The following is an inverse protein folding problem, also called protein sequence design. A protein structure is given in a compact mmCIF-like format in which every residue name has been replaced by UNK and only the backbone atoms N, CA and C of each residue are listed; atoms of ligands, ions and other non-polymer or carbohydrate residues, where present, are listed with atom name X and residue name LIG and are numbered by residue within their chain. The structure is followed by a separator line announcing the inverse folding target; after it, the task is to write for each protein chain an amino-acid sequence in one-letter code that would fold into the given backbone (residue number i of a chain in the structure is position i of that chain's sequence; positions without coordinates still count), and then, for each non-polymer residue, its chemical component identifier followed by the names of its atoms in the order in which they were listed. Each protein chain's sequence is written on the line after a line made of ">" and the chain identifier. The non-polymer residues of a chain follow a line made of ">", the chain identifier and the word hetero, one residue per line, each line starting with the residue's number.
data_IF_279402042890
#
_entry.id   IF_279402042890
#
_cell.length_a   1.000
_cell.length_b   1.000
_cell.length_c   1.000
_cell.angle_alpha   90.00
_cell.angle_beta   90.00
_cell.angle_gamma   90.00
#
_symmetry.space_group_name_H-M   'P 1'
#
loop_
_entity.id
_entity.type
_entity.pdbx_description
1 polymer ?
#
# COMPACT_ATOMS: atom_id res chain seq x y z
N UNK A 1 -81.84 -57.82 21.90
CA UNK A 1 -81.00 -57.17 21.16
C UNK A 1 -80.30 -56.17 21.93
N UNK A 2 -78.97 -56.49 22.03
CA UNK A 2 -77.91 -56.59 21.21
C UNK A 2 -77.30 -55.45 20.47
N UNK A 3 -76.83 -54.58 21.31
CA UNK A 3 -75.96 -53.79 20.84
C UNK A 3 -74.76 -53.55 21.11
N UNK A 4 -73.90 -53.90 20.54
CA UNK A 4 -72.02 -53.81 21.14
C UNK A 4 -71.47 -52.39 21.32
N UNK A 5 -70.78 -52.21 22.64
CA UNK A 5 -69.72 -51.19 22.51
C UNK A 5 -68.76 -51.69 21.52
N UNK A 6 -68.51 -50.75 20.71
CA UNK A 6 -66.95 -50.87 19.42
C UNK A 6 -66.16 -49.88 20.29
N UNK A 7 -65.40 -50.06 21.32
CA UNK A 7 -63.87 -49.11 21.29
C UNK A 7 -63.42 -48.45 20.48
N UNK A 8 -63.00 -47.38 20.09
CA UNK A 8 -62.63 -46.75 18.88
C UNK A 8 -61.27 -46.29 19.49
N UNK A 9 -60.35 -47.34 18.62
CA UNK A 9 -58.49 -47.07 19.22
C UNK A 9 -58.15 -45.87 18.64
N UNK A 10 -57.69 -44.75 18.98
CA UNK A 10 -56.84 -43.55 18.49
C UNK A 10 -55.69 -43.85 18.71
N UNK A 11 -55.32 -44.61 17.24
CA UNK A 11 -54.40 -44.26 16.07
C UNK A 11 -53.98 -42.91 16.73
N UNK A 12 -52.35 -42.88 17.36
CA UNK A 12 -51.44 -41.90 17.51
C UNK A 12 -50.36 -41.95 16.05
N UNK A 13 -50.81 -41.22 15.00
CA UNK A 13 -49.75 -40.54 14.18
C UNK A 13 -48.77 -39.49 14.99
N UNK A 14 -48.13 -40.39 15.46
CA UNK A 14 -46.35 -39.75 15.32
C UNK A 14 -46.15 -39.27 13.75
N UNK A 15 -46.42 -37.91 13.59
CA UNK A 15 -45.59 -37.47 12.70
C UNK A 15 -44.19 -36.62 13.18
N UNK A 16 -43.06 -37.65 12.37
CA UNK A 16 -41.88 -37.01 12.89
C UNK A 16 -41.77 -35.70 12.01
N UNK A 17 -41.84 -35.11 12.32
CA UNK A 17 -41.46 -33.19 11.74
C UNK A 17 -40.26 -33.41 11.67
N UNK A 18 -39.57 -33.68 10.73
CA UNK A 18 -38.24 -33.31 10.34
C UNK A 18 -38.31 -32.02 10.20
N UNK A 19 -37.72 -31.09 10.92
CA UNK A 19 -37.69 -29.90 12.10
C UNK A 19 -36.13 -29.62 10.53
N UNK A 20 -36.93 -28.99 9.22
CA UNK A 20 -35.75 -28.47 8.49
C UNK A 20 -35.41 -27.51 9.00
N UNK A 21 -34.28 -27.16 9.88
CA UNK A 21 -33.97 -25.68 10.58
C UNK A 21 -33.87 -24.66 8.75
N UNK A 22 -34.23 -24.02 9.01
CA UNK A 22 -34.16 -23.01 7.71
C UNK A 22 -32.09 -22.85 7.22
N UNK A 23 -31.92 -22.80 6.77
CA UNK A 23 -30.20 -22.99 6.61
C UNK A 23 -30.26 -21.58 6.31
N UNK A 24 -29.66 -20.78 7.48
CA UNK A 24 -29.39 -19.68 7.55
C UNK A 24 -28.32 -19.35 6.08
N UNK A 25 -29.25 -18.62 5.12
CA UNK A 25 -28.34 -18.36 3.80
C UNK A 25 -27.20 -17.89 4.06
N UNK A 26 -26.06 -17.80 4.06
CA UNK A 26 -24.63 -17.26 4.55
C UNK A 26 -25.27 -15.87 3.52
N UNK A 27 -25.34 -14.82 3.91
CA UNK A 27 -25.12 -13.66 2.96
C UNK A 27 -23.96 -13.87 2.40
N UNK A 28 -23.89 -14.04 1.06
CA UNK A 28 -22.71 -14.14 0.35
C UNK A 28 -21.37 -12.75 -0.15
N UNK A 29 -20.54 -13.64 0.00
CA UNK A 29 -19.02 -12.74 0.24
C UNK A 29 -19.45 -11.54 -0.70
N UNK A 30 -18.93 -10.67 -0.50
CA UNK A 30 -19.36 -9.53 -1.26
C UNK A 30 -17.31 -8.85 -1.86
N UNK A 31 -17.28 -8.95 -3.20
CA UNK A 31 -16.18 -8.60 -3.50
C UNK A 31 -16.16 -7.79 -4.73
N UNK A 32 -15.15 -6.49 -4.44
CA UNK A 32 -14.55 -5.54 -5.39
C UNK A 32 -13.33 -5.38 -6.19
N UNK A 33 -13.18 -4.84 -6.95
CA UNK A 33 -12.06 -5.03 -7.43
C UNK A 33 -11.30 -2.90 -7.78
N UNK A 34 -10.10 -2.95 -7.55
CA UNK A 34 -9.63 -1.56 -8.04
C UNK A 34 -10.54 -1.05 -8.97
N UNK A 35 -11.16 -0.02 -9.64
CA UNK A 35 -11.32 0.63 -10.79
C UNK A 35 -10.01 1.11 -11.85
N UNK A 36 -10.12 1.77 -12.60
CA UNK A 36 -9.10 1.98 -13.36
C UNK A 36 -7.39 1.02 -13.51
N UNK A 37 -7.29 0.12 -12.70
CA UNK A 37 -6.17 -0.76 -12.20
C UNK A 37 -5.85 -1.51 -13.69
N UNK A 38 -4.97 -1.34 -14.27
CA UNK A 38 -4.88 -2.68 -15.43
C UNK A 38 -5.28 -3.78 -15.26
N UNK A 39 -5.04 -4.59 -14.18
CA UNK A 39 -5.30 -6.19 -13.55
C UNK A 39 -6.92 -6.09 -13.10
N UNK A 40 -7.86 -5.43 -13.36
CA UNK A 40 -9.30 -5.38 -12.93
C UNK A 40 -9.95 -6.58 -13.49
N UNK A 41 -9.79 -6.86 -14.64
CA UNK A 41 -10.29 -8.41 -15.28
C UNK A 41 -9.74 -9.79 -15.21
N UNK A 42 -8.01 -9.47 -14.67
CA UNK A 42 -7.17 -10.37 -14.27
C UNK A 42 -7.89 -10.65 -13.10
N UNK A 43 -8.48 -9.88 -11.71
CA UNK A 43 -8.46 -10.06 -10.38
C UNK A 43 -9.52 -10.26 -10.15
N UNK A 44 -10.60 -9.89 -11.23
CA UNK A 44 -12.04 -10.89 -11.60
C UNK A 44 -12.35 -12.25 -11.38
N UNK A 45 -11.00 -12.45 -12.72
CA UNK A 45 -11.11 -13.56 -12.84
C UNK A 45 -10.38 -14.80 -11.56
N UNK A 46 -9.25 -14.26 -11.08
CA UNK A 46 -8.72 -14.81 -9.81
C UNK A 46 -9.53 -14.98 -8.32
N UNK A 47 -10.56 -14.28 -9.01
CA UNK A 47 -11.20 -13.61 -7.69
C UNK A 47 -12.41 -14.83 -7.67
N UNK A 48 -12.76 -15.22 -8.76
CA UNK A 48 -13.62 -16.52 -9.24
C UNK A 48 -13.62 -17.75 -9.14
N UNK A 49 -12.05 -17.77 -9.36
CA UNK A 49 -11.05 -19.34 -9.40
C UNK A 49 -11.31 -19.42 -7.78
N UNK A 50 -10.77 -18.29 -6.92
CA UNK A 50 -10.04 -18.49 -5.86
C UNK A 50 -11.81 -18.97 -4.46
N UNK A 51 -12.56 -18.22 -4.82
CA UNK A 51 -13.91 -18.02 -4.35
C UNK A 51 -14.84 -19.48 -4.75
N UNK A 52 -14.97 -19.97 -5.99
CA UNK A 52 -15.63 -20.93 -6.30
C UNK A 52 -14.92 -22.30 -5.78
N UNK A 53 -13.60 -22.36 -6.05
CA UNK A 53 -12.52 -23.33 -5.56
C UNK A 53 -13.12 -23.92 -3.95
N UNK A 54 -12.78 -22.56 -3.24
CA UNK A 54 -13.10 -22.39 -1.74
C UNK A 54 -14.51 -22.74 -1.28
N UNK A 55 -15.63 -22.90 -2.45
CA UNK A 55 -16.85 -23.21 -2.04
C UNK A 55 -17.18 -21.77 -1.21
N UNK A 56 -17.24 -21.35 -1.23
CA UNK A 56 -17.57 -19.78 -1.30
C UNK A 56 -18.77 -19.29 -1.81
N UNK A 57 -19.72 -18.75 -1.63
CA UNK A 57 -20.49 -17.94 -2.17
C UNK A 57 -20.34 -16.53 -2.35
N UNK A 58 -20.19 -15.78 -3.83
CA UNK A 58 -19.29 -14.56 -4.14
C UNK A 58 -20.27 -13.43 -4.85
N UNK A 59 -20.55 -12.56 -4.43
CA UNK A 59 -21.01 -11.29 -5.55
C UNK A 59 -19.73 -10.58 -5.43
N UNK A 60 -19.65 -10.15 -7.29
CA UNK A 60 -19.03 -8.93 -7.74
C UNK A 60 -19.32 -7.64 -7.87
N UNK A 61 -19.09 -6.87 -6.86
CA UNK A 61 -19.93 -5.16 -7.54
C UNK A 61 -18.92 -5.11 -8.68
N UNK A 62 -19.77 -4.13 -9.09
CA UNK A 62 -19.76 -3.73 -10.72
C UNK A 62 -19.14 -2.13 -10.53
N UNK A 63 -19.15 -1.36 -9.87
CA UNK A 63 -18.66 -0.21 -9.46
C UNK A 63 -17.14 -0.38 -8.62
N UNK A 64 -17.16 -1.11 -8.20
CA UNK A 64 -15.42 -1.73 -7.67
C UNK A 64 -15.56 -0.88 -6.09
N UNK A 65 -14.34 -0.33 -5.60
CA UNK A 65 -13.99 0.84 -4.14
C UNK A 65 -13.67 1.98 -4.82
N UNK A 66 -14.90 2.92 -4.71
CA UNK A 66 -15.07 3.95 -5.21
C UNK A 66 -13.85 5.48 -5.32
N UNK A 67 -13.86 5.27 -6.60
CA UNK A 67 -12.95 6.37 -6.70
C UNK A 67 -13.71 7.45 -7.47
N UNK A 68 -13.28 8.84 -6.94
CA UNK A 68 -14.17 10.07 -7.64
C UNK A 68 -13.99 10.03 -8.88
N UNK A 69 -13.09 9.47 -9.32
CA UNK A 69 -12.78 9.37 -10.95
C UNK A 69 -11.48 10.69 -11.03
N UNK A 70 -10.58 11.18 -9.96
CA UNK A 70 -9.83 11.87 -9.47
C UNK A 70 -8.42 11.08 -9.70
N UNK A 71 -7.51 11.14 -10.46
CA UNK A 71 -6.35 10.44 -11.02
C UNK A 71 -5.27 10.32 -9.69
N UNK A 72 -6.03 10.28 -8.47
CA UNK A 72 -5.17 10.77 -7.51
C UNK A 72 -5.00 9.53 -6.07
N UNK A 73 -5.22 8.84 -6.45
CA UNK A 73 -5.51 7.21 -5.67
C UNK A 73 -6.54 7.48 -4.83
N UNK A 74 -6.52 6.11 -4.37
CA UNK A 74 -7.49 5.67 -2.95
C UNK A 74 -7.52 6.17 -1.85
N UNK A 75 -7.31 6.67 -0.88
CA UNK A 75 -7.70 7.18 0.93
C UNK A 75 -7.21 5.94 1.24
N UNK A 76 -6.73 5.55 2.84
CA UNK A 76 -6.92 4.73 3.28
C UNK A 76 -7.97 4.63 4.02
N UNK A 77 -8.64 5.82 4.16
CA UNK A 77 -10.04 6.35 4.45
C UNK A 77 -10.91 6.06 3.82
N UNK A 78 -11.10 6.17 2.85
CA UNK A 78 -12.08 5.43 1.35
C UNK A 78 -12.06 4.17 1.20
N UNK A 79 -10.73 3.60 1.16
CA UNK A 79 -10.53 2.03 1.18
C UNK A 79 -11.21 1.47 2.72
N UNK A 80 -10.71 1.89 3.67
CA UNK A 80 -11.82 1.50 4.73
C UNK A 80 -13.61 1.75 4.63
N UNK A 81 -13.72 2.72 4.53
CA UNK A 81 -15.38 3.63 4.33
C UNK A 81 -16.01 2.14 3.01
N UNK A 82 -15.08 1.67 2.03
CA UNK A 82 -15.45 0.76 1.13
C UNK A 82 -15.72 -0.42 1.47
N UNK A 83 -14.37 -1.16 2.57
CA UNK A 83 -14.34 -2.28 3.18
C UNK A 83 -15.65 -2.45 4.33
N UNK A 84 -16.41 -0.96 5.58
CA UNK A 84 -17.28 -1.56 5.92
C UNK A 84 -18.68 -1.07 5.40
N UNK A 85 -18.70 -0.13 3.76
CA UNK A 85 -19.85 -0.15 2.94
C UNK A 85 -20.46 -1.33 1.81
N UNK A 86 -18.92 -1.54 1.15
CA UNK A 86 -19.31 -2.06 -0.27
C UNK A 86 -18.89 -2.86 -0.15
N UNK A 87 -17.97 -4.10 0.41
CA UNK A 87 -17.63 -4.62 0.17
C UNK A 87 -17.24 -5.70 1.17
N UNK A 88 -17.01 -6.87 1.46
CA UNK A 88 -16.09 -7.52 2.43
C UNK A 88 -14.74 -8.07 2.00
N UNK A 89 -14.32 -8.34 0.79
CA UNK A 89 -12.41 -8.80 0.18
C UNK A 89 -13.06 -7.28 -0.91
N UNK A 90 -11.20 -7.05 -1.23
CA UNK A 90 -11.26 -6.31 -2.12
C UNK A 90 -10.25 -7.23 -2.88
N UNK A 91 -10.17 -7.80 -4.15
CA UNK A 91 -9.22 -8.09 -4.76
C UNK A 91 -8.32 -6.95 -6.10
N UNK A 92 -6.91 -7.92 -6.00
CA UNK A 92 -6.26 -6.61 -6.69
C UNK A 92 -5.40 -5.53 -6.15
N UNK A 93 -5.51 -5.59 -4.90
CA UNK A 93 -4.61 -4.99 -3.74
C UNK A 93 -3.11 -5.02 -3.81
N UNK A 94 -2.43 -3.78 -4.84
CA UNK A 94 -1.08 -4.02 -4.29
C UNK A 94 -0.24 -3.77 -2.76
N UNK A 95 0.22 -4.61 -2.92
CA UNK A 95 1.37 -5.42 -1.33
C UNK A 95 2.93 -4.51 -1.25
N UNK A 96 3.40 -4.13 -0.76
CA UNK A 96 4.82 -4.15 -0.75
C UNK A 96 5.44 -4.00 0.90
N UNK A 97 6.64 -4.98 1.05
CA UNK A 97 6.61 -5.28 2.72
C UNK A 97 6.97 -3.65 3.10
N UNK A 98 7.28 -2.80 2.16
CA UNK A 98 7.68 -1.46 2.81
C UNK A 98 6.80 -0.38 2.80
N UNK A 99 5.24 -0.30 2.08
CA UNK A 99 4.56 0.40 1.73
C UNK A 99 3.52 -0.26 2.99
N UNK A 100 3.79 -1.22 3.40
CA UNK A 100 2.75 -2.34 4.55
C UNK A 100 3.56 -1.96 5.55
N UNK A 101 4.51 -1.84 5.85
CA UNK A 101 5.15 -1.58 7.53
C UNK A 101 4.31 -0.72 8.48
N UNK A 102 3.21 -0.17 7.85
CA UNK A 102 2.24 0.51 9.07
C UNK A 102 0.83 -0.50 9.49
N UNK A 103 0.32 0.45 10.74
CA UNK A 103 -0.67 -0.54 11.45
C UNK A 103 -1.78 -0.05 10.81
N UNK A 104 -2.27 -0.49 9.62
CA UNK A 104 -3.48 -0.84 9.11
C UNK A 104 -4.24 -2.12 9.67
N UNK A 105 -5.27 -1.48 9.85
CA UNK A 105 -6.74 -2.17 10.42
C UNK A 105 -6.66 -3.51 9.87
N UNK A 106 -6.41 -3.63 8.48
CA UNK A 106 -6.47 -4.63 7.35
C UNK A 106 -6.09 -5.65 7.68
N UNK A 107 -6.21 -6.82 6.75
CA UNK A 107 -5.52 -8.07 6.64
C UNK A 107 -5.46 -8.21 5.19
N UNK A 108 -4.62 -9.29 4.81
CA UNK A 108 -3.85 -9.53 3.51
C UNK A 108 -3.83 -11.02 3.66
N UNK A 109 -4.54 -11.81 2.28
CA UNK A 109 -3.84 -12.87 1.81
C UNK A 109 -2.13 -12.68 1.25
N UNK A 110 -2.30 -14.11 0.89
CA UNK A 110 -0.74 -14.16 0.44
C UNK A 110 -0.85 -13.74 -1.30
N UNK A 111 0.22 -13.08 -1.67
CA UNK A 111 0.31 -12.57 -2.98
C UNK A 111 -0.16 -13.82 -4.01
N UNK A 112 -0.80 -13.44 -5.21
CA UNK A 112 -1.15 -13.90 -6.00
C UNK A 112 -0.62 -14.02 -7.41
N UNK A 113 -0.13 -12.65 -7.59
CA UNK A 113 1.04 -12.46 -8.55
C UNK A 113 1.67 -11.25 -7.93
N UNK A 114 2.56 -11.54 -8.24
CA UNK A 114 4.11 -11.00 -7.89
C UNK A 114 3.84 -9.97 -9.37
N UNK A 115 4.79 -8.35 -8.65
CA UNK A 115 4.78 -7.13 -9.65
C UNK A 115 5.84 -6.57 -9.47
N UNK A 116 5.64 -5.07 -10.01
CA UNK A 116 6.75 -4.54 -9.46
C UNK A 116 6.55 -3.37 -10.34
N UNK A 117 7.58 -2.24 -9.63
CA UNK A 117 7.71 -0.96 -10.79
C UNK A 117 8.86 -1.58 -11.36
N UNK A 118 9.14 -0.82 -12.67
CA UNK A 118 10.03 -2.01 -13.89
C UNK A 118 10.76 -0.65 -14.77
N UNK A 119 11.81 -0.62 -15.12
CA UNK A 119 12.69 0.32 -16.11
C UNK A 119 12.06 -0.57 -17.43
N UNK A 120 11.23 1.15 -18.34
CA UNK A 120 11.12 0.26 -19.87
C UNK A 120 11.29 1.15 -20.39
N UNK A 121 12.15 1.27 -21.63
CA UNK A 121 12.68 1.59 -22.85
C UNK A 121 12.14 0.44 -24.08
N UNK A 122 12.18 2.09 -25.23
CA UNK A 122 12.04 1.67 -26.66
C UNK A 122 12.97 0.59 -27.20
N UNK A 123 13.09 -0.69 -27.48
CA UNK A 123 13.62 -1.27 -28.33
C UNK A 123 14.96 -1.55 -28.95
N UNK A 124 14.85 0.12 -29.85
CA UNK A 124 15.90 0.36 -30.62
C UNK A 124 16.44 1.87 -29.90
N UNK A 125 15.83 2.19 -28.36
CA UNK A 125 16.80 3.23 -27.45
C UNK A 125 18.02 3.32 -28.56
N UNK A 126 18.45 4.86 -29.06
CA UNK A 126 19.79 5.48 -28.72
C UNK A 126 20.58 4.99 -27.62
N UNK A 127 21.80 4.50 -27.43
CA UNK A 127 22.83 4.46 -26.17
C UNK A 127 22.75 6.08 -25.73
N UNK A 128 22.63 6.16 -24.08
CA UNK A 128 22.70 7.56 -23.48
C UNK A 128 23.91 8.32 -24.05
N UNK A 129 23.38 9.30 -24.58
CA UNK A 129 24.99 10.42 -25.34
C UNK A 129 25.13 10.92 -24.42
N UNK A 130 25.51 10.36 -23.32
CA UNK A 130 26.14 11.62 -22.03
C UNK A 130 25.37 12.82 -21.48
N UNK A 131 24.15 13.25 -21.72
CA UNK A 131 23.51 13.93 -21.80
C UNK A 131 22.52 13.29 -20.62
N UNK A 132 22.22 14.27 -19.31
CA UNK A 132 21.10 14.00 -18.45
C UNK A 132 19.71 13.55 -19.16
N UNK A 133 19.86 11.70 -18.91
CA UNK A 133 18.98 11.09 -19.47
C UNK A 133 17.21 11.51 -19.03
N UNK A 134 16.24 11.59 -19.52
CA UNK A 134 14.78 12.21 -19.62
C UNK A 134 14.24 10.77 -18.86
N UNK A 135 13.40 10.75 -18.04
CA UNK A 135 12.95 9.33 -16.90
C UNK A 135 11.53 9.97 -16.88
N UNK A 136 10.40 9.49 -17.71
CA UNK A 136 9.30 9.77 -17.49
C UNK A 136 8.78 8.56 -15.69
N UNK A 137 7.83 9.21 -14.72
CA UNK A 137 7.68 8.60 -13.82
C UNK A 137 6.03 9.30 -13.54
N UNK A 138 5.24 8.31 -12.92
CA UNK A 138 4.06 8.41 -12.75
C UNK A 138 4.42 9.19 -11.47
N UNK A 139 3.58 10.84 -11.01
CA UNK A 139 3.45 11.42 -10.12
C UNK A 139 2.56 10.84 -8.95
N UNK A 140 2.90 10.60 -7.90
CA UNK A 140 2.31 10.33 -6.60
C UNK A 140 2.51 8.75 -6.57
N UNK A 141 3.17 8.52 -6.82
CA UNK A 141 3.41 7.00 -7.06
C UNK A 141 4.73 6.09 -6.37
N UNK A 142 5.00 4.97 -6.19
CA UNK A 142 6.72 5.12 -6.27
C UNK A 142 7.30 4.78 -7.57
N UNK A 143 6.45 5.06 -8.67
CA UNK A 143 7.81 5.36 -9.68
C UNK A 143 8.05 6.47 -9.32
N UNK A 144 7.76 7.32 -9.15
CA UNK A 144 8.00 9.04 -8.78
C UNK A 144 9.38 8.62 -7.80
N UNK A 145 9.57 8.01 -6.71
CA UNK A 145 10.29 7.40 -5.67
C UNK A 145 11.12 7.32 -6.25
N UNK A 146 11.32 6.26 -7.26
CA UNK A 146 12.43 4.95 -7.74
C UNK A 146 13.20 6.22 -8.56
N UNK A 147 12.19 6.80 -9.45
CA UNK A 147 12.72 8.00 -10.44
C UNK A 147 13.88 9.41 -9.49
N UNK A 148 13.47 9.62 -8.84
CA UNK A 148 14.33 10.26 -7.80
C UNK A 148 15.51 10.12 -7.36
N UNK A 149 15.30 8.52 -6.93
CA UNK A 149 16.69 8.02 -6.77
C UNK A 149 17.86 7.88 -7.89
N UNK A 150 17.38 8.05 -9.23
CA UNK A 150 18.47 8.16 -10.41
C UNK A 150 19.24 8.72 -10.13
N UNK A 151 20.52 9.07 -10.56
CA UNK A 151 21.67 10.17 -10.47
C UNK A 151 21.68 10.37 -12.00
N UNK A 152 22.05 11.43 -12.21
CA UNK A 152 22.13 12.48 -13.71
C UNK A 152 20.89 12.46 -14.50
N UNK A 153 19.67 12.23 -13.96
CA UNK A 153 18.62 12.70 -14.69
C UNK A 153 17.76 13.83 -14.88
N UNK A 154 16.90 13.30 -15.78
CA UNK A 154 15.66 14.93 -15.72
C UNK A 154 14.19 13.75 -15.63
N UNK A 155 13.64 14.88 -15.07
CA UNK A 155 12.17 13.79 -14.36
C UNK A 155 11.19 14.47 -15.55
N UNK A 156 10.17 13.06 -16.11
CA UNK A 156 9.18 13.87 -16.71
C UNK A 156 8.07 12.90 -16.08
N UNK A 157 7.46 13.74 -15.06
CA UNK A 157 6.23 13.76 -14.45
C UNK A 157 4.60 13.65 -15.22
N UNK A 158 4.19 12.39 -15.27
CA UNK A 158 3.10 11.87 -15.92
C UNK A 158 2.09 11.97 -14.85
N UNK A 159 0.59 11.87 -14.88
CA UNK A 159 -0.16 11.72 -13.71
C UNK A 159 -0.62 10.47 -14.06
N UNK A 160 -0.77 9.25 -15.12
CA UNK A 160 -0.85 8.30 -15.24
C UNK A 160 -0.13 7.47 -15.63
N UNK A 161 0.09 6.43 -15.35
CA UNK A 161 1.02 5.32 -16.05
C UNK A 161 0.89 4.69 -17.11
N UNK A 162 -0.46 4.60 -17.54
CA UNK A 162 -0.41 4.67 -19.57
C UNK A 162 0.22 5.98 -19.78
N UNK A 163 -0.08 7.41 -19.66
CA UNK A 163 1.12 9.05 -19.89
C UNK A 163 2.26 8.27 -19.80
N UNK A 164 2.94 7.92 -18.83
CA UNK A 164 4.60 7.57 -18.45
C UNK A 164 4.87 6.64 -19.59
N UNK A 165 3.64 5.34 -19.93
CA UNK A 165 4.29 5.03 -20.97
C UNK A 165 4.08 5.57 -22.41
N UNK A 166 2.88 6.38 -22.48
CA UNK A 166 2.96 7.15 -23.75
C UNK A 166 4.15 8.41 -24.00
N UNK A 167 4.78 8.76 -22.73
CA UNK A 167 6.02 9.59 -23.02
C UNK A 167 7.38 8.70 -23.53
N UNK A 168 7.38 7.53 -23.38
CA UNK A 168 8.23 6.56 -23.65
C UNK A 168 8.22 6.69 -25.26
N UNK A 169 6.70 6.27 -25.87
CA UNK A 169 6.43 5.82 -27.20
C UNK A 169 6.51 7.07 -28.09
N UNK A 170 5.95 8.32 -27.74
CA UNK A 170 6.01 9.51 -27.89
C UNK A 170 7.73 10.03 -28.13
N UNK A 171 8.74 9.55 -27.63
CA UNK A 171 10.48 9.72 -27.80
C UNK A 171 10.42 10.98 -26.92
N UNK A 172 9.58 11.15 -25.69
CA UNK A 172 9.73 12.57 -24.71
C UNK A 172 10.87 12.12 -23.63
N UNK A 173 10.31 11.00 -23.38
CA UNK A 173 11.49 10.27 -22.86
C UNK A 173 12.70 8.97 -23.21
N UNK A 174 13.49 9.01 -22.61
CA UNK A 174 14.16 8.10 -23.30
C UNK A 174 14.11 6.40 -22.24
N UNK A 175 13.39 6.72 -20.84
CA UNK A 175 13.37 5.41 -20.09
C UNK A 175 11.65 6.07 -19.37
N UNK A 176 11.46 5.20 -18.83
CA UNK A 176 9.97 5.08 -17.99
C UNK A 176 10.29 3.88 -16.48
N UNK A 177 9.87 4.88 -15.55
CA UNK A 177 10.22 3.99 -14.24
C UNK A 177 8.21 3.61 -14.10
N UNK A 178 7.88 2.47 -14.33
CA UNK A 178 6.07 2.55 -13.95
C UNK A 178 5.89 1.00 -13.58
N UNK A 179 4.92 0.91 -13.56
CA UNK A 179 3.86 -0.22 -12.65
C UNK A 179 3.98 -1.31 -13.89
N UNK A 180 4.46 -2.75 -13.68
CA UNK A 180 4.44 -3.49 -14.93
C UNK A 180 3.34 -3.90 -15.66
N UNK A 181 2.25 -3.84 -14.56
CA UNK A 181 1.25 -4.54 -15.47
C UNK A 181 0.68 -3.05 -16.26
N UNK A 182 1.04 -1.80 -16.03
CA UNK A 182 0.92 -0.91 -16.99
C UNK A 182 1.07 -1.05 -18.71
N UNK A 183 2.22 -1.53 -18.16
CA UNK A 183 3.57 -2.08 -19.62
C UNK A 183 2.45 -2.91 -20.19
N UNK A 184 2.06 -4.25 -19.71
CA UNK A 184 1.14 -5.44 -20.22
C UNK A 184 0.28 -4.62 -20.78
N UNK A 185 -0.86 -3.74 -19.96
CA UNK A 185 -2.04 -2.83 -20.57
C UNK A 185 -1.75 -2.33 -21.58
N UNK A 186 -0.82 -1.69 -21.96
CA UNK A 186 -0.59 -1.07 -22.91
C UNK A 186 -0.13 -1.16 -24.04
N UNK A 187 0.61 -2.39 -23.88
CA UNK A 187 0.79 -3.03 -25.02
C UNK A 187 -0.32 -4.18 -25.95
N UNK A 188 -0.77 -4.70 -24.58
CA UNK A 188 -2.09 -4.89 -25.73
C UNK A 188 -2.75 -4.27 -25.91
N UNK A 189 -3.05 -2.37 -25.40
CA UNK A 189 -3.87 -1.93 -26.50
C UNK A 189 -2.93 -1.22 -27.65
N UNK A 190 -1.91 -1.55 -27.56
CA UNK A 190 -0.77 -0.85 -28.30
C UNK A 190 -0.39 -2.38 -29.40
N UNK A 191 -0.49 -2.95 -30.18
CA UNK A 191 0.22 -4.49 -30.44
C UNK A 191 1.42 -3.59 -31.23
N UNK A 192 1.72 -3.13 -31.64
CA UNK A 192 2.80 -2.19 -32.87
C UNK A 192 4.21 -1.74 -31.66
N UNK A 193 3.95 -1.48 -30.56
CA UNK A 193 4.65 -0.94 -29.47
C UNK A 193 5.15 -2.09 -28.65
N UNK A 194 6.66 -2.30 -28.54
CA UNK A 194 6.91 -2.92 -27.85
C UNK A 194 8.41 -2.58 -27.29
N UNK A 195 8.09 -2.92 -25.54
CA UNK A 195 9.54 -2.52 -24.91
C UNK A 195 10.57 -3.30 -24.41
N UNK A 196 11.25 -2.81 -24.05
CA UNK A 196 12.47 -3.50 -23.67
C UNK A 196 11.88 -2.88 -21.75
N UNK A 197 12.19 -4.31 -21.01
CA UNK A 197 12.14 -4.42 -19.36
C UNK A 197 13.03 -4.71 -18.91
N UNK A 198 13.44 -3.59 -17.82
CA UNK A 198 14.54 -4.29 -17.19
C UNK A 198 14.18 -3.82 -15.22
N UNK A 199 14.64 -4.69 -14.71
CA UNK A 199 14.72 -4.19 -13.16
C UNK A 199 15.32 -2.96 -12.45
N UNK A 200 14.14 -2.18 -11.67
CA UNK A 200 14.36 -0.78 -11.61
C UNK A 200 15.67 -1.27 -9.98
N UNK A 201 16.35 -0.72 -9.89
CA UNK A 201 17.30 -0.77 -8.40
C UNK A 201 16.64 0.14 -7.10
N UNK A 202 15.80 -0.52 -6.28
CA UNK A 202 14.90 0.35 -5.30
C UNK A 202 13.92 -0.32 -4.60
N UNK A 203 14.01 -0.61 -3.36
CA UNK A 203 13.57 -1.23 -2.42
C UNK A 203 11.97 -0.61 -2.74
N UNK A 204 11.75 0.26 -3.09
CA UNK A 204 9.96 0.18 -3.43
C UNK A 204 9.33 -0.29 -4.64
N UNK A 205 10.64 -1.29 -5.68
CA UNK A 205 9.89 -1.57 -6.56
C UNK A 205 9.20 -2.90 -6.50
N UNK A 206 9.84 -3.66 -5.77
CA UNK A 206 8.71 -5.19 -5.23
C UNK A 206 7.20 -5.22 -4.84
N UNK A 207 6.89 -5.58 -5.62
CA UNK A 207 5.44 -5.35 -4.67
C UNK A 207 4.50 -7.03 -5.71
N UNK A 208 3.29 -7.32 -4.73
CA UNK A 208 2.16 -8.11 -5.20
C UNK A 208 0.89 -7.62 -5.20
N UNK A 209 -0.23 -8.62 -5.51
CA UNK A 209 -1.23 -8.09 -6.13
C UNK A 209 -1.63 -9.76 -4.82
N UNK A 210 -2.91 -9.14 -3.66
CA UNK A 210 -3.16 -10.08 -2.86
C UNK A 210 -4.89 -9.08 -3.04
N UNK A 211 -5.67 -10.21 -2.22
CA UNK A 211 -6.52 -9.90 -1.39
C UNK A 211 -6.58 -8.86 -0.21
N UNK A 212 -7.55 -7.94 0.02
CA UNK A 212 -7.60 -7.21 1.47
C UNK A 212 -8.98 -7.37 1.90
N UNK A 213 -8.51 -7.35 3.36
CA UNK A 213 -9.83 -7.54 3.96
C UNK A 213 -9.94 -6.48 5.13
N UNK A 214 -11.05 -6.37 5.29
CA UNK A 214 -12.04 -5.75 6.37
C UNK A 214 -11.63 -6.00 7.64
N UNK A 215 -11.94 -5.55 8.87
CA UNK A 215 -11.76 -5.85 10.25
C UNK A 215 -12.39 -6.77 10.57
N UNK A 216 -12.06 -7.91 11.02
CA UNK A 216 -12.90 -9.16 11.75
C UNK A 216 -13.24 -10.32 10.89
N UNK A 217 -12.35 -10.43 9.89
CA UNK A 217 -12.35 -11.34 8.07
C UNK A 217 -10.96 -12.52 8.53
N UNK A 218 -10.55 -12.75 9.84
CA UNK A 218 -9.41 -13.75 9.48
C UNK A 218 -9.85 -14.95 9.52
N UNK A 219 -11.29 -15.71 9.72
CA UNK A 219 -11.05 -16.60 9.06
C UNK A 219 -11.39 -16.93 7.66
N UNK A 220 -11.90 -16.21 6.81
CA UNK A 220 -12.48 -15.72 5.42
C UNK A 220 -10.75 -15.40 4.72
N UNK A 221 -9.90 -14.78 5.32
CA UNK A 221 -8.26 -14.57 4.66
C UNK A 221 -7.61 -15.98 4.74
N UNK A 222 -7.90 -16.72 5.99
CA UNK A 222 -7.30 -17.85 6.40
C UNK A 222 -7.82 -19.35 5.17
N UNK A 223 -9.22 -18.93 4.98
CA UNK A 223 -9.73 -20.15 3.66
C UNK A 223 -9.69 -19.48 2.46
N UNK A 224 -9.16 -18.34 2.08
CA UNK A 224 -8.80 -17.70 0.95
C UNK A 224 -7.28 -17.97 0.58
N UNK A 225 -6.18 -17.68 2.12
CA UNK A 225 -4.87 -18.30 1.73
C UNK A 225 -4.68 -19.93 1.57
N UNK A 226 -5.29 -20.90 2.29
CA UNK A 226 -5.12 -21.95 1.61
C UNK A 226 -6.04 -22.61 0.12
N UNK A 227 -6.90 -21.50 -0.16
CA UNK A 227 -7.54 -22.33 -1.78
C UNK A 227 -5.84 -21.68 -3.16
N UNK A 228 -5.85 -20.43 -2.20
CA UNK A 228 -4.55 -19.62 -3.45
C UNK A 228 -3.39 -20.62 -3.35
N UNK A 229 -2.92 -21.23 -1.93
CA UNK A 229 -2.03 -22.58 -2.04
C UNK A 229 -2.12 -23.60 -2.96
N UNK A 230 -3.66 -24.13 -2.50
CA UNK A 230 -4.04 -25.21 -3.81
C UNK A 230 -3.76 -24.71 -4.98
N UNK A 231 -4.34 -23.92 -5.40
CA UNK A 231 -4.30 -22.82 -7.21
C UNK A 231 -3.02 -23.12 -7.14
N UNK A 232 -1.70 -22.43 -6.38
CA UNK A 232 -0.65 -22.05 -6.86
C UNK A 232 -0.24 -23.98 -7.02
N UNK A 233 -0.06 -24.97 -6.03
CA UNK A 233 0.13 -26.25 -6.33
C UNK A 233 -0.01 -26.86 -7.10
N UNK A 234 -1.40 -26.62 -7.94
CA UNK A 234 -1.67 -27.34 -9.28
C UNK A 234 -1.95 -26.47 -10.58
N UNK A 235 -1.31 -25.39 -10.55
CA UNK A 235 -0.40 -24.66 -11.68
C UNK A 235 -1.63 -23.94 -11.74
N UNK A 236 -2.79 -23.91 -11.69
CA UNK A 236 -3.84 -22.67 -11.75
C UNK A 236 -4.05 -21.76 -11.97
N UNK A 237 -3.77 -21.39 -10.58
CA UNK A 237 -2.83 -19.98 -10.47
C UNK A 237 -1.79 -19.02 -11.53
N UNK A 238 -0.71 -20.12 -11.98
CA UNK A 238 0.01 -19.61 -12.65
C UNK A 238 -0.76 -19.69 -14.39
N UNK A 239 -1.49 -20.52 -14.74
CA UNK A 239 -2.05 -20.19 -15.59
C UNK A 239 -3.19 -19.37 -15.93
N UNK A 240 -3.53 -18.50 -15.23
CA UNK A 240 -4.46 -17.63 -14.81
C UNK A 240 -3.94 -16.72 -14.64
N UNK A 241 -2.49 -16.18 -14.43
CA UNK A 241 -1.82 -15.33 -14.39
C UNK A 241 -0.75 -14.93 -15.44
N UNK A 242 -0.61 -16.01 -16.23
CA UNK A 242 0.59 -16.00 -17.59
C UNK A 242 0.88 -14.76 -17.94
N UNK A 243 -0.59 -14.07 -18.11
CA UNK A 243 -0.40 -12.81 -19.08
C UNK A 243 0.37 -11.74 -18.80
N UNK A 244 0.56 -11.61 -17.37
CA UNK A 244 0.76 -10.47 -16.66
C UNK A 244 2.02 -11.02 -15.62
N UNK A 245 2.68 -12.11 -15.85
CA UNK A 245 3.71 -12.27 -14.72
C UNK A 245 4.84 -11.62 -15.37
N UNK A 246 5.84 -11.29 -14.65
CA UNK A 246 6.88 -10.80 -14.59
C UNK A 246 8.05 -11.41 -15.24
N UNK A 247 8.39 -10.87 -15.87
CA UNK A 247 9.67 -11.81 -16.31
C UNK A 247 11.01 -12.28 -15.55
N UNK A 248 11.29 -13.87 -15.80
CA UNK A 248 12.11 -14.29 -14.95
C UNK A 248 13.41 -13.79 -14.29
N UNK A 249 13.92 -13.08 -15.37
CA UNK A 249 15.42 -12.00 -14.55
C UNK A 249 14.95 -10.85 -13.88
N UNK A 250 13.92 -10.51 -13.85
CA UNK A 250 13.19 -9.14 -12.95
C UNK A 250 12.79 -9.73 -11.87
N UNK A 251 11.84 -10.56 -11.71
CA UNK A 251 11.61 -11.35 -10.46
C UNK A 251 12.30 -11.73 -9.30
N UNK A 252 14.31 -12.10 -10.10
CA UNK A 252 14.94 -12.62 -9.44
C UNK A 252 15.82 -11.56 -9.16
N UNK A 253 15.73 -10.47 -9.84
CA UNK A 253 16.67 -9.43 -9.13
C UNK A 253 16.14 -8.82 -8.02
N UNK A 254 14.86 -8.62 -8.05
CA UNK A 254 13.99 -7.94 -6.93
C UNK A 254 14.19 -9.27 -5.75
N UNK A 255 14.02 -10.43 -5.57
CA UNK A 255 14.13 -11.32 -5.05
C UNK A 255 15.97 -11.45 -4.15
N UNK A 256 16.58 -11.23 -4.68
CA UNK A 256 18.12 -11.38 -4.48
C UNK A 256 18.73 -10.24 -3.57
N UNK A 257 17.87 -8.96 -3.65
CA UNK A 257 18.15 -8.05 -3.02
C UNK A 257 17.67 -7.85 -1.41
N UNK A 258 18.71 -7.97 -0.58
CA UNK A 258 18.61 -8.14 0.36
C UNK A 258 17.44 -6.43 0.85
N UNK A 259 16.76 -6.74 1.95
CA UNK A 259 15.78 -5.43 2.20
C UNK A 259 16.61 -4.29 2.14
N UNK A 260 16.50 -3.02 1.42
CA UNK A 260 17.27 -1.75 1.76
C UNK A 260 18.05 -1.55 3.26
N UNK A 261 18.79 -1.88 3.33
CA UNK A 261 19.19 -1.76 4.52
C UNK A 261 19.25 -0.27 5.27
N UNK A 262 17.73 0.02 5.54
CA UNK A 262 17.93 1.01 6.48
C UNK A 262 18.01 -0.03 8.00
N UNK A 263 18.48 0.54 8.81
CA UNK A 263 19.86 -0.49 9.79
C UNK A 263 18.41 -1.10 10.48
N UNK A 264 18.07 -2.39 9.73
CA UNK A 264 17.37 -3.72 10.63
C UNK A 264 18.12 -4.86 10.91
N UNK A 265 18.75 -4.76 12.26
CA UNK A 265 19.32 -5.96 12.80
C UNK A 265 18.28 -6.27 13.43
N UNK A 266 17.78 -7.69 13.05
CA UNK A 266 16.71 -8.54 13.63
C UNK A 266 17.57 -9.34 14.73
N UNK A 267 16.81 -8.88 16.17
CA UNK A 267 16.99 -9.57 17.38
C UNK A 267 15.80 -9.73 18.06
N UNK A 268 15.64 -11.09 18.23
CA UNK A 268 14.23 -11.87 19.09
C UNK A 268 15.14 -11.36 20.47
N UNK A 269 13.75 -10.44 21.11
CA UNK A 269 13.84 -10.80 22.62
C UNK A 269 12.28 -10.09 23.21
N UNK A 270 11.82 -11.38 23.54
CA UNK A 270 10.66 -10.67 24.29
C UNK A 270 10.47 -9.84 25.39
N UNK A 271 9.56 -8.67 25.62
CA UNK A 271 9.55 -8.07 26.67
C UNK A 271 8.61 -7.24 26.59
N UNK A 272 7.30 -7.16 27.81
CA UNK A 272 5.87 -6.77 27.80
C UNK A 272 5.75 -5.51 27.60
N UNK A 273 4.31 -5.28 27.45
CA UNK A 273 3.66 -3.81 27.24
C UNK A 273 3.74 -2.51 28.72
N UNK A 274 4.87 -1.98 29.16
CA UNK A 274 4.43 -0.92 30.13
C UNK A 274 4.85 0.23 29.44
N UNK A 275 3.23 0.92 29.17
CA UNK A 275 3.43 2.57 28.79
C UNK A 275 3.98 3.41 29.81
N UNK A 276 4.86 4.46 29.27
CA UNK A 276 5.44 5.47 29.61
C UNK A 276 4.86 6.73 29.02
N UNK A 277 4.11 7.60 29.57
CA UNK A 277 4.42 9.04 28.72
C UNK A 277 5.41 9.53 28.74
N UNK A 278 6.38 9.77 27.94
CA UNK A 278 7.19 10.76 27.92
C UNK A 278 6.65 12.45 27.95
N UNK A 279 6.38 12.58 29.24
CA UNK A 279 6.24 13.99 29.91
C UNK A 279 7.93 14.65 29.58
N UNK A 280 7.70 16.27 29.28
CA UNK A 280 8.90 16.83 29.05
C UNK A 280 9.67 16.96 30.01
N UNK A 281 10.91 15.76 30.43
CA UNK A 281 11.87 16.06 31.10
C UNK A 281 12.75 16.73 30.27
N UNK A 282 13.58 17.94 31.26
CA UNK A 282 14.74 18.53 30.24
C UNK A 282 15.97 17.36 30.66
N UNK A 283 16.10 17.03 29.50
CA UNK A 283 16.40 15.72 28.81
C UNK A 283 16.93 15.26 27.79
N UNK A 284 16.05 15.35 26.66
CA UNK A 284 15.89 14.56 25.38
C UNK A 284 16.50 15.01 24.41
N UNK A 285 16.86 16.59 24.54
CA UNK A 285 17.92 17.05 23.68
C UNK A 285 17.40 17.32 22.44
N UNK A 286 15.96 16.94 22.30
CA UNK A 286 14.98 17.10 21.16
C UNK A 286 14.48 18.90 21.10
N UNK A 287 14.46 19.39 19.87
CA UNK A 287 14.23 20.82 19.91
C UNK A 287 12.66 21.19 20.43
N UNK A 288 12.70 22.66 20.46
CA UNK A 288 11.63 23.08 21.22
C UNK A 288 10.85 23.45 19.63
N UNK A 289 9.50 23.11 19.68
CA UNK A 289 8.49 23.76 18.68
C UNK A 289 7.36 24.24 19.15
N UNK A 290 6.65 25.25 18.78
CA UNK A 290 5.30 26.05 19.52
C UNK A 290 3.74 25.10 18.32
N UNK A 291 3.08 25.24 19.09
CA UNK A 291 1.72 24.90 18.58
C UNK A 291 0.94 25.40 17.48
N UNK A 292 1.76 26.71 16.72
CA UNK A 292 1.06 27.22 15.60
C UNK A 292 1.90 26.58 14.48
N UNK A 293 2.84 26.38 14.97
CA UNK A 293 3.78 25.19 13.75
C UNK A 293 3.25 24.18 13.73
N UNK A 294 3.00 23.55 14.59
CA UNK A 294 2.18 21.97 14.29
C UNK A 294 0.88 22.12 13.45
N UNK A 295 0.28 23.24 14.22
CA UNK A 295 -1.56 23.66 13.07
C UNK A 295 -0.68 24.15 11.57
N UNK A 296 0.27 25.01 11.55
CA UNK A 296 0.47 24.83 10.15
C UNK A 296 0.95 23.69 9.77
N UNK A 297 2.10 23.41 10.19
CA UNK A 297 2.76 21.92 9.67
C UNK A 297 1.78 21.23 9.20
N UNK A 298 0.78 21.06 9.79
CA UNK A 298 -0.49 19.73 9.56
C UNK A 298 -1.48 19.95 8.12
N UNK A 299 -1.51 21.44 7.92
CA UNK A 299 -1.77 21.62 6.90
C UNK A 299 -1.23 21.55 5.95
N UNK A 300 -0.09 22.14 5.87
CA UNK A 300 0.70 21.77 5.05
C UNK A 300 1.13 20.29 4.65
N UNK A 301 1.18 19.37 5.53
CA UNK A 301 1.39 18.09 5.55
C UNK A 301 0.02 16.90 4.66
N UNK A 302 -0.95 17.99 4.79
CA UNK A 302 -2.28 17.06 4.17
C UNK A 302 -2.28 18.10 3.11
N UNK A 303 -2.02 18.79 2.58
CA UNK A 303 -1.80 19.83 0.84
C UNK A 303 -0.75 18.77 -0.05
N UNK A 304 0.59 18.82 0.88
CA UNK A 304 1.96 18.15 -0.11
C UNK A 304 1.94 17.18 -0.10
N UNK A 305 1.97 16.32 1.34
CA UNK A 305 2.86 14.67 1.73
C UNK A 305 1.32 13.74 2.27
N UNK A 306 0.42 13.84 2.47
CA UNK A 306 -0.54 13.02 2.53
C UNK A 306 -0.50 12.31 1.97
N UNK A 307 -0.72 12.61 0.26
CA UNK A 307 -0.78 11.75 -0.71
C UNK A 307 0.27 10.62 -1.25
N UNK A 308 1.37 10.52 -0.58
CA UNK A 308 2.28 9.82 -0.74
C UNK A 308 2.36 9.23 1.27
N UNK A 309 2.36 9.94 2.13
CA UNK A 309 2.84 9.29 3.32
C UNK A 309 1.38 8.75 4.60
N UNK A 310 0.23 9.22 3.53
CA UNK A 310 -0.96 8.90 4.19
C UNK A 310 -1.72 9.62 4.91
N UNK A 311 -2.80 9.92 5.27
CA UNK A 311 -3.42 10.87 5.85
C UNK A 311 -3.04 11.23 7.58
N UNK A 312 -2.54 9.92 8.14
CA UNK A 312 -2.30 9.82 9.10
C UNK A 312 -0.82 9.45 9.87
N UNK A 313 0.36 9.51 8.82
CA UNK A 313 1.30 9.33 8.66
C UNK A 313 1.91 7.97 8.43
N UNK A 314 0.58 7.15 8.22
CA UNK A 314 0.28 6.03 8.22
C UNK A 314 1.31 5.22 6.69
N UNK A 315 1.49 6.22 5.89
CA UNK A 315 2.33 5.64 4.71
C UNK A 315 1.03 4.79 3.70
N UNK A 316 1.64 5.12 2.48
CA UNK A 316 1.21 4.73 1.25
C UNK A 316 1.78 4.48 0.10
N UNK A 317 2.10 5.51 -0.95
CA UNK A 317 2.91 5.17 -1.96
C UNK A 317 4.60 5.19 -1.15
N UNK A 318 4.42 6.12 -0.34
CA UNK A 318 6.02 6.21 0.64
C UNK A 318 5.48 5.78 1.83
N UNK A 319 6.66 5.65 2.62
CA UNK A 319 7.04 4.78 4.00
C UNK A 319 6.05 5.50 4.69
N UNK A 320 5.83 5.38 6.04
CA UNK A 320 5.44 6.05 7.12
C UNK A 320 6.01 6.41 7.41
N UNK A 321 5.70 7.86 8.19
CA UNK A 321 6.09 8.94 9.46
C UNK A 321 5.88 9.25 10.70
N UNK A 322 5.41 7.86 11.06
CA UNK A 322 4.82 7.29 12.31
C UNK A 322 5.07 6.26 12.79
N UNK A 323 5.14 5.83 14.24
CA UNK A 323 5.12 5.13 14.88
C UNK A 323 6.79 3.87 14.74
N UNK A 324 6.65 2.65 15.14
CA UNK A 324 7.93 1.70 15.68
C UNK A 324 8.37 1.44 14.11
N UNK A 325 8.03 1.27 13.36
CA UNK A 325 8.71 1.26 12.03
C UNK A 325 9.40 2.70 10.97
N UNK A 326 8.94 3.44 11.66
CA UNK A 326 9.63 4.80 10.97
C UNK A 326 10.48 5.46 11.78
N UNK A 327 10.34 5.47 14.02
CA UNK A 327 11.47 5.96 14.31
C UNK A 327 11.10 4.78 15.33
N UNK A 328 12.31 3.45 15.73
CA UNK A 328 11.59 2.77 16.44
C UNK A 328 12.80 3.04 18.64
N UNK A 329 11.50 2.86 19.19
CA UNK A 329 12.26 3.41 21.30
C UNK A 329 13.36 2.56 21.27
N UNK A 330 14.51 3.54 21.29
CA UNK A 330 15.88 2.50 22.08
C UNK A 330 16.40 2.61 21.25
N UNK A 331 16.42 2.14 19.92
CA UNK A 331 16.88 1.71 18.52
C UNK A 331 17.13 2.64 17.52
N UNK A 332 16.31 3.87 17.88
CA UNK A 332 16.39 4.95 16.47
C UNK A 332 17.94 5.46 16.25
N UNK A 333 18.40 5.06 14.88
CA UNK A 333 19.67 5.65 14.55
C UNK A 333 19.79 6.81 13.99
N UNK A 334 18.22 7.41 13.90
CA UNK A 334 17.56 8.46 12.32
C UNK A 334 17.46 9.56 13.76
N UNK A 335 18.57 11.03 13.64
CA UNK A 335 18.12 11.87 14.48
C UNK A 335 17.23 13.47 13.58
N UNK A 336 16.56 14.32 14.71
CA UNK A 336 15.56 15.05 14.41
C UNK A 336 16.24 15.66 13.34
N UNK A 337 18.02 16.44 13.04
CA UNK A 337 18.75 16.74 11.98
C UNK A 337 18.30 16.13 10.98
N UNK A 338 19.36 14.69 10.77
CA UNK A 338 18.88 13.75 10.16
C UNK A 338 17.66 14.26 9.10
N UNK A 339 16.52 13.72 9.78
CA UNK A 339 15.07 13.84 8.95
C UNK A 339 14.92 15.58 8.35
N UNK A 340 15.53 16.36 9.12
CA UNK A 340 15.30 17.93 9.08
C UNK A 340 16.20 18.19 7.80
N UNK A 341 17.46 17.66 7.49
CA UNK A 341 17.98 17.70 6.58
C UNK A 341 17.66 16.86 4.87
N UNK A 342 17.00 15.59 5.31
CA UNK A 342 16.47 14.80 4.34
C UNK A 342 15.23 15.16 3.44
N UNK A 343 14.42 16.14 4.79
CA UNK A 343 12.94 16.56 4.39
C UNK A 343 13.34 17.90 3.40
N UNK A 344 13.70 18.97 3.64
CA UNK A 344 14.62 19.59 3.32
C UNK A 344 14.68 19.63 1.73
N UNK A 345 15.64 18.51 1.79
CA UNK A 345 16.58 18.51 0.56
C UNK A 345 16.20 17.82 -0.70
N UNK A 346 15.21 17.02 -0.11
CA UNK A 346 14.76 15.25 -0.80
C UNK A 346 13.29 15.44 -0.98
N UNK A 347 12.45 16.35 -0.13
CA UNK A 347 11.24 16.38 -0.56
C UNK A 347 10.27 17.86 -0.50
N UNK A 348 9.43 18.14 -1.09
CA UNK A 348 8.55 17.28 -1.62
C UNK A 348 9.05 16.30 -2.71
N UNK A 349 9.22 14.68 -3.15
CA UNK A 349 9.45 14.26 -4.02
C UNK A 349 10.02 14.78 -5.55
N UNK A 350 8.52 15.50 -5.92
CA UNK A 350 8.24 15.79 -6.57
C UNK A 350 9.01 17.04 -7.45
N UNK A 351 9.35 17.75 -6.67
CA UNK A 351 10.20 18.85 -6.23
C UNK A 351 10.61 19.10 -4.82
N UNK A 352 12.06 18.44 -4.90
CA UNK A 352 12.58 18.86 -4.17
C UNK A 352 12.83 20.25 -3.60
N UNK A 353 13.05 20.43 -2.45
CA UNK A 353 13.50 22.16 -2.14
C UNK A 353 12.23 23.12 -2.40
N UNK A 354 11.25 22.62 -2.81
CA UNK A 354 10.41 23.71 -3.32
C UNK A 354 9.52 24.90 -2.08
N UNK A 355 9.95 24.31 -1.15
CA UNK A 355 8.89 24.75 0.22
C UNK A 355 10.06 25.63 0.81
N UNK A 356 9.30 27.15 1.13
CA UNK A 356 10.69 27.81 2.23
C UNK A 356 11.04 26.92 3.72
N UNK A 357 11.92 27.85 4.09
CA UNK A 357 12.56 27.50 5.54
C UNK A 357 11.40 27.15 6.42
N UNK A 358 10.44 28.13 6.23
CA UNK A 358 9.58 28.34 7.49
C UNK A 358 8.85 26.70 7.28
N UNK A 359 7.68 27.05 5.82
CA UNK A 359 7.33 25.88 5.71
C UNK A 359 8.22 23.88 6.25
N UNK A 360 9.24 24.47 6.22
CA UNK A 360 9.74 23.24 6.13
C UNK A 360 10.01 22.78 8.24
N UNK A 361 9.94 24.33 8.54
CA UNK A 361 10.25 24.07 10.20
C UNK A 361 8.54 23.44 10.61
N UNK A 362 7.67 24.04 10.54
CA UNK A 362 6.42 23.82 10.74
C UNK A 362 5.97 22.64 10.68
N UNK A 363 6.47 21.85 8.75
CA UNK A 363 6.41 20.50 8.95
C UNK A 363 7.03 19.22 10.18
N UNK A 364 8.50 19.81 10.16
CA UNK A 364 9.14 19.30 11.18
C UNK A 364 8.17 19.34 12.66
N UNK A 365 7.87 20.35 13.12
CA UNK A 365 7.01 21.09 13.95
C UNK A 365 5.97 19.81 14.33
N UNK A 366 5.22 19.46 13.08
CA UNK A 366 3.92 18.84 13.16
C UNK A 366 4.38 16.90 13.35
N UNK A 367 5.65 17.16 12.86
CA UNK A 367 6.35 15.39 12.72
C UNK A 367 6.28 15.05 14.06
N UNK A 368 6.93 15.98 14.41
CA UNK A 368 7.52 15.92 16.03
C UNK A 368 6.61 15.47 17.07
N UNK A 369 5.42 16.64 16.65
CA UNK A 369 4.07 16.32 17.37
C UNK A 369 3.18 15.16 17.18
N UNK A 370 3.36 14.77 16.11
CA UNK A 370 2.37 13.11 15.83
C UNK A 370 3.25 12.41 15.88
N UNK A 371 4.42 12.41 16.76
CA UNK A 371 5.25 11.03 17.40
C UNK A 371 5.56 11.57 18.27
N UNK A 372 4.61 12.41 19.44
CA UNK A 372 4.39 12.33 20.67
C UNK A 372 5.42 12.87 21.76
N UNK A 373 5.54 14.09 20.70
CA UNK A 373 6.91 15.18 21.22
C UNK A 373 5.43 16.80 21.45
N UNK A 374 5.47 17.07 22.82
CA UNK A 374 5.08 18.17 23.69
C UNK A 374 5.28 19.59 22.76
N UNK A 375 4.44 20.10 22.36
CA UNK A 375 4.59 21.78 21.63
C UNK A 375 4.92 22.43 23.61
N UNK A 376 6.08 23.20 22.65
CA UNK A 376 6.65 24.32 23.72
C UNK A 376 6.20 25.39 23.41
N UNK A 377 6.94 26.80 24.00
CA UNK A 377 6.66 28.25 23.80
C UNK A 377 7.99 28.58 22.98
N UNK A 378 8.11 27.77 22.50
CA UNK A 378 9.16 28.49 21.70
C UNK A 378 9.70 27.66 20.08
N UNK A 379 9.99 28.52 19.21
CA UNK A 379 9.61 28.37 17.75
C UNK A 379 10.67 27.44 17.39
N UNK A 380 10.54 26.35 16.52
CA UNK A 380 11.68 25.69 16.08
C UNK A 380 12.34 26.52 14.58
N UNK A 381 13.54 26.60 14.60
CA UNK A 381 14.68 27.35 13.65
C UNK A 381 15.21 25.93 12.57
N UNK A 382 15.39 26.79 11.46
CA UNK A 382 15.60 25.27 10.69
C UNK A 382 17.39 25.28 11.09
N UNK A 383 17.90 26.85 11.75
CA UNK A 383 19.34 26.35 12.31
C UNK A 383 19.46 24.67 13.75
N UNK A 384 18.01 25.37 14.17
CA UNK A 384 18.39 24.37 15.63
C UNK A 384 18.01 22.88 14.78
N UNK A 385 16.80 22.88 14.06
CA UNK A 385 16.35 21.63 13.39
C UNK A 385 17.66 20.86 12.79
N UNK A 386 18.48 21.38 12.00
CA UNK A 386 19.81 20.76 11.54
C UNK A 386 20.48 20.51 12.09
N UNK A 387 21.06 21.87 13.57
CA UNK A 387 21.60 21.08 14.27
C UNK A 387 21.74 20.11 15.29
N UNK A 388 20.18 19.45 15.57
CA UNK A 388 20.18 18.48 16.01
C UNK A 388 20.58 17.19 16.27
N UNK A 389 21.45 16.68 16.75
CA UNK A 389 22.00 15.36 17.05
C UNK A 389 20.70 14.47 18.12
N UNK A 390 19.77 14.93 18.30
CA UNK A 390 18.47 14.62 19.28
C UNK A 390 17.81 12.63 18.26
N UNK A 391 18.07 11.82 18.63
CA UNK A 391 17.56 10.76 18.23
C UNK A 391 15.77 11.26 18.23
N UNK A 392 15.22 10.43 16.64
CA UNK A 392 13.92 10.58 16.67
C UNK A 392 13.41 9.37 17.16
N UNK A 393 12.62 9.62 17.98
CA UNK A 393 11.71 8.45 18.59
C UNK A 393 9.98 8.81 18.14
N UNK A 394 9.89 7.59 17.24
CA UNK A 394 8.20 7.53 17.06
C UNK A 394 7.48 7.20 18.04
N UNK A 395 6.55 7.10 19.14
CA UNK A 395 5.37 7.06 19.81
C UNK A 395 4.17 7.46 18.90
N UNK A 396 3.46 6.65 18.52
CA UNK A 396 1.78 7.53 18.33
C UNK A 396 1.49 8.46 19.78
N UNK A 397 0.96 9.45 19.12
CA UNK A 397 0.74 10.22 20.28
C UNK A 397 -1.00 9.93 19.99
N UNK A 398 -1.50 9.14 21.46
CA UNK A 398 -2.72 9.30 22.06
C UNK A 398 -3.71 9.79 22.11
#
# INVERSE_FOLDING_TARGET
>A
MNTRLTSVTVASLLAVGVALTPATASAGVRVCTLPGSPTTALDRAVAREVFRTAGIAATFNTRGVDDNGDDDGISASELTKSLERDCDVIAGFPRSAIADASGSKMTFSQGYLRSGYVSVSLRDAPAPSGAKETIAATYGSPSQLIAAQQTNARFDLENTSEKTIGALAAGRAQRAIVWYPSVVAYERAHPKQRFQVAATSSPYSDWQLSFAFGPGKDALQQRIDATLSQLSGNGRLASLTRGWTLPDGIAQAAATRVPGRFLDGAIASAQRPGFIKVSTSEGSGVPSFDQAQVQHGKKLYGDACAKCHGDQLEGNTAPALSGESFAPEGKSHITVGGIFLYMSSNMPADRPGKMTAQEYEDLMAFLLYSNGYDASKSKLTAEIANASKAPLIAGPRK
#
